data_IF_633616189459
#
_entry.id   IF_633616189459
#
_cell.length_a   1.000
_cell.length_b   1.000
_cell.length_c   1.000
_cell.angle_alpha   90.00
_cell.angle_beta   90.00
_cell.angle_gamma   90.00
#
_symmetry.space_group_name_H-M   'P 1'
#
loop_
_entity.id
_entity.type
_entity.pdbx_description
1 polymer ?
#
# COMPACT_ATOMS: atom_id res chain seq x y z
N UNK A 1 5.86 11.09 7.63
CA UNK A 1 5.38 11.61 5.67
C UNK A 1 6.25 10.11 5.45
N UNK A 2 4.92 9.25 4.89
CA UNK A 2 5.20 7.78 4.41
C UNK A 2 5.94 8.79 2.96
N UNK A 3 7.13 7.81 2.48
CA UNK A 3 8.07 7.63 0.98
C UNK A 3 7.38 6.76 0.42
N UNK A 4 7.25 5.50 0.56
CA UNK A 4 6.67 4.44 -0.37
C UNK A 4 5.47 4.85 -0.61
N UNK A 5 5.12 4.80 -2.07
CA UNK A 5 3.56 5.16 -2.25
C UNK A 5 2.81 3.71 -2.14
N UNK A 6 3.13 2.58 -1.72
CA UNK A 6 2.36 1.37 -1.31
C UNK A 6 1.96 2.01 0.09
N UNK A 7 2.60 2.59 1.20
CA UNK A 7 2.40 2.92 2.10
C UNK A 7 1.24 3.80 2.37
N UNK A 8 1.37 5.08 1.53
CA UNK A 8 0.80 6.18 1.18
C UNK A 8 -1.07 5.68 0.69
N UNK A 9 -0.77 4.83 -0.27
CA UNK A 9 -2.15 3.92 -0.75
C UNK A 9 -3.04 3.30 0.19
N UNK A 10 -1.85 2.67 1.07
CA UNK A 10 -2.77 1.77 2.03
C UNK A 10 -3.36 2.76 3.23
N UNK A 11 -2.32 4.10 3.51
CA UNK A 11 -3.09 4.93 4.59
C UNK A 11 -4.12 5.71 3.80
N UNK A 12 -3.89 5.28 2.76
CA UNK A 12 -5.46 6.59 1.92
C UNK A 12 -6.99 5.18 2.04
N UNK A 13 -6.74 4.36 1.76
CA UNK A 13 -7.61 3.12 2.12
C UNK A 13 -7.69 3.34 4.07
N UNK A 14 -6.94 2.68 4.40
CA UNK A 14 -7.25 1.84 5.91
C UNK A 14 -6.90 2.88 6.78
N UNK A 15 -6.53 4.29 6.62
CA UNK A 15 -6.01 5.11 7.26
C UNK A 15 -4.49 4.92 8.53
N UNK A 16 -4.34 6.09 8.37
CA UNK A 16 -2.63 6.43 9.08
C UNK A 16 -2.10 5.26 10.02
N UNK A 17 -3.10 5.75 11.12
CA UNK A 17 -2.83 5.10 12.59
C UNK A 17 -2.85 3.06 12.12
N UNK A 18 -3.57 2.48 11.11
CA UNK A 18 -3.71 1.36 10.82
C UNK A 18 -2.40 1.26 10.30
N UNK A 19 -2.00 1.77 9.51
CA UNK A 19 -0.66 1.36 8.45
C UNK A 19 0.79 1.48 9.28
N UNK A 20 0.34 2.21 10.28
CA UNK A 20 1.39 2.97 11.77
C UNK A 20 1.57 1.16 11.80
N UNK A 21 0.32 0.65 12.99
CA UNK A 21 0.65 -0.65 13.03
C UNK A 21 0.99 -1.87 12.33
N UNK A 22 0.41 -1.76 11.13
CA UNK A 22 1.18 -2.71 10.54
C UNK A 22 2.65 -2.71 10.13
N UNK A 23 3.04 -1.43 9.99
CA UNK A 23 4.63 -1.14 9.70
C UNK A 23 5.45 -1.49 10.68
N UNK A 24 5.14 -1.96 12.46
CA UNK A 24 5.45 -2.26 13.26
C UNK A 24 5.50 -3.61 13.44
N UNK A 25 4.79 -4.14 12.21
CA UNK A 25 5.29 -5.79 12.56
C UNK A 25 5.16 -6.60 11.45
N UNK A 26 6.06 -7.44 11.64
CA UNK A 26 7.29 -8.07 10.42
C UNK A 26 6.24 -8.93 9.55
N UNK A 27 5.31 -9.26 9.89
CA UNK A 27 4.52 -10.38 8.98
C UNK A 27 3.18 -9.32 7.81
N UNK A 28 3.16 -8.28 8.19
CA UNK A 28 2.63 -7.65 7.35
C UNK A 28 3.26 -6.02 5.96
N UNK A 29 4.70 -6.34 7.01
CA UNK A 29 5.59 -5.29 6.29
C UNK A 29 6.74 -5.71 5.88
N UNK A 30 7.59 -5.63 5.17
CA UNK A 30 9.23 -5.50 4.75
C UNK A 30 9.92 -4.43 4.41
N UNK A 31 11.24 -4.61 4.79
CA UNK A 31 11.71 -3.05 4.51
C UNK A 31 11.20 -2.02 4.86
N UNK A 32 10.41 -1.90 5.98
CA UNK A 32 9.48 -0.54 6.13
C UNK A 32 8.63 -0.23 5.02
N UNK A 33 8.00 -1.12 4.29
CA UNK A 33 6.84 -0.87 2.95
C UNK A 33 5.98 -2.33 3.64
N UNK A 34 4.41 -1.81 3.66
CA UNK A 34 3.32 -2.79 3.44
C UNK A 34 3.68 -3.54 2.03
N UNK A 35 4.17 -4.64 2.42
CA UNK A 35 3.78 -6.10 1.56
C UNK A 35 2.30 -6.79 1.67
N UNK A 36 1.83 -7.31 2.73
CA UNK A 36 0.82 -8.15 3.37
C UNK A 36 0.10 -7.75 4.27
N UNK A 37 -0.86 -6.72 4.02
CA UNK A 37 -1.71 -6.06 5.01
C UNK A 37 -2.87 -6.82 5.36
N UNK A 38 -3.39 -7.22 6.91
CA UNK A 38 -4.17 -8.38 7.16
C UNK A 38 -5.80 -7.92 6.67
N UNK A 39 -5.94 -6.52 6.77
CA UNK A 39 -6.90 -6.47 5.85
C UNK A 39 -7.34 -6.55 4.37
N UNK A 40 -8.06 -7.49 3.85
CA UNK A 40 -8.01 -7.89 2.28
C UNK A 40 -8.84 -6.77 1.44
N UNK A 41 -9.43 -5.89 2.20
CA UNK A 41 -9.92 -5.05 1.27
C UNK A 41 -8.44 -4.07 1.14
N UNK A 42 -7.52 -3.46 2.02
CA UNK A 42 -6.75 -2.58 1.49
C UNK A 42 -5.56 -3.63 0.77
N UNK A 43 -5.23 -4.74 0.92
CA UNK A 43 -4.65 -5.75 -0.20
C UNK A 43 -5.09 -5.93 -1.09
N UNK A 44 -6.10 -6.04 -1.95
CA UNK A 44 -7.05 -5.34 -2.94
C UNK A 44 -7.12 -4.08 -3.47
N UNK A 45 -7.17 -2.97 -2.57
CA UNK A 45 -6.54 -2.11 -3.25
C UNK A 45 -5.37 -1.52 -3.44
N UNK A 46 -4.37 -2.24 -3.20
CA UNK A 46 -3.11 -2.02 -3.15
C UNK A 46 -2.74 -2.84 -4.77
N UNK A 47 -3.33 -3.92 -4.97
CA UNK A 47 -3.48 -4.72 -5.90
C UNK A 47 -4.26 -3.86 -7.44
N UNK A 48 -5.19 -3.10 -7.54
CA UNK A 48 -5.92 -2.85 -8.24
C UNK A 48 -5.04 -1.56 -8.69
N UNK A 49 -4.42 -0.75 -7.94
CA UNK A 49 -3.54 0.41 -7.86
C UNK A 49 -2.19 0.10 -8.31
N UNK A 50 -1.98 -0.93 -8.30
CA UNK A 50 -0.42 -1.62 -8.90
C UNK A 50 -0.92 -1.56 -10.46
N UNK A 51 -1.98 -2.27 -11.00
CA UNK A 51 -2.44 -2.44 -12.42
C UNK A 51 -3.04 -1.50 -13.10
N UNK A 52 -3.82 -0.67 -12.08
CA UNK A 52 -3.83 0.84 -13.12
C UNK A 52 -2.54 1.68 -12.84
N UNK A 53 -1.92 1.73 -12.13
CA UNK A 53 -0.77 2.54 -12.28
C UNK A 53 0.19 2.29 -13.46
N UNK A 54 0.22 0.90 -13.71
CA UNK A 54 0.84 0.20 -14.99
C UNK A 54 0.35 1.06 -16.63
N UNK A 55 -1.15 0.91 -16.58
CA UNK A 55 -1.48 1.50 -17.31
C UNK A 55 -1.58 2.73 -17.71
N UNK A 56 -1.52 3.91 -16.97
CA UNK A 56 -1.64 4.82 -16.91
C UNK A 56 0.06 5.35 -17.01
N UNK A 57 1.32 4.65 -16.50
CA UNK A 57 2.34 4.84 -16.90
C UNK A 57 2.78 4.32 -18.50
N UNK A 58 1.76 3.77 -19.15
CA UNK A 58 2.35 3.56 -20.64
C UNK A 58 0.81 4.18 -21.65
N UNK A 59 0.18 5.30 -20.55
CA UNK A 59 -0.51 6.31 -21.52
C UNK A 59 -0.43 7.71 -21.72
N UNK A 60 0.66 8.36 -20.61
CA UNK A 60 0.72 9.28 -19.85
C UNK A 60 2.53 9.73 -20.69
N UNK A 61 3.12 8.49 -20.99
CA UNK A 61 4.33 8.34 -21.94
C UNK A 61 4.19 8.21 -23.27
#
# INVERSE_FOLDING_TARGET
MYTSLDNIVASYNAGFNKVNEWLNNPDYCKDGVITNPPNKETYNYLKKFKKNLKVYKTRIN
#
